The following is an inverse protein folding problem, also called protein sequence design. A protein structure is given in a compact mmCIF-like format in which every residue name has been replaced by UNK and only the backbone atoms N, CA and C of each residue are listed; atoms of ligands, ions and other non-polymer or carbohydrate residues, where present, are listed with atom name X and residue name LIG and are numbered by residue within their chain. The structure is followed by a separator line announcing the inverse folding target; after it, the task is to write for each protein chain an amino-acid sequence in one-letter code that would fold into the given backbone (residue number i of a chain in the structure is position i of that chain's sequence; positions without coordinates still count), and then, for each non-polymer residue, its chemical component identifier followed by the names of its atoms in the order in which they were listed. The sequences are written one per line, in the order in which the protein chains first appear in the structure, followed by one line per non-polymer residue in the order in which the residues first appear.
data_IF_876671819975
#
_entry.id   IF_876671819975
#
_cell.length_a   1.000
_cell.length_b   1.000
_cell.length_c   1.000
_cell.angle_alpha   90.00
_cell.angle_beta   90.00
_cell.angle_gamma   90.00
#
_symmetry.space_group_name_H-M   'P 1'
#
loop_
_entity.id
_entity.type
_entity.pdbx_description
1 polymer ?
#
# COMPACT_ATOMS: atom_id res chain seq x y z
N UNK A 1 -38.29 -0.92 -8.85
CA UNK A 1 -36.83 -0.37 -8.63
C UNK A 1 -35.92 -0.51 -8.06
N UNK A 2 -35.62 -1.96 -7.94
CA UNK A 2 -34.90 -2.67 -6.43
C UNK A 2 -33.62 -3.28 -7.40
N UNK A 3 -33.61 -3.63 -8.64
CA UNK A 3 -33.13 -4.36 -9.48
C UNK A 3 -31.08 -3.92 -9.37
N UNK A 4 -31.25 -2.71 -9.27
CA UNK A 4 -29.45 -1.77 -10.06
C UNK A 4 -28.79 -1.51 -8.80
N UNK A 5 -28.95 -2.10 -7.65
CA UNK A 5 -27.27 -2.11 -6.72
C UNK A 5 -26.75 -3.47 -6.75
N UNK A 6 -27.33 -4.84 -6.87
CA UNK A 6 -26.64 -6.12 -7.12
C UNK A 6 -26.41 -6.30 -8.33
N UNK A 7 -26.03 -5.92 -9.13
CA UNK A 7 -26.14 -6.12 -10.58
C UNK A 7 -24.92 -5.63 -11.24
N UNK A 8 -24.08 -4.38 -10.88
CA UNK A 8 -22.95 -4.05 -10.77
C UNK A 8 -22.01 -4.47 -10.90
N UNK A 9 -21.71 -5.86 -10.19
CA UNK A 9 -20.61 -6.91 -9.51
C UNK A 9 -20.77 -7.42 -10.81
N UNK A 10 -21.85 -8.34 -11.20
CA UNK A 10 -21.79 -9.20 -12.22
C UNK A 10 -21.81 -8.64 -13.48
N UNK A 11 -21.07 -6.99 -13.57
CA UNK A 11 -21.23 -6.81 -14.88
C UNK A 11 -20.12 -7.09 -15.97
N UNK A 12 -19.91 -7.56 -17.36
CA UNK A 12 -18.28 -7.55 -18.02
C UNK A 12 -17.37 -6.30 -17.44
N UNK A 13 -16.25 -6.89 -17.14
CA UNK A 13 -15.46 -6.13 -16.88
C UNK A 13 -13.86 -6.75 -17.72
N UNK A 14 -12.85 -5.84 -17.78
CA UNK A 14 -11.53 -5.67 -18.38
C UNK A 14 -10.93 -5.89 -17.27
N UNK A 15 -10.04 -6.51 -16.57
CA UNK A 15 -9.57 -7.04 -15.74
C UNK A 15 -8.18 -7.47 -15.58
N UNK A 16 -7.37 -6.10 -14.63
CA UNK A 16 -6.19 -6.47 -13.78
C UNK A 16 -5.57 -6.85 -13.16
N UNK A 17 -4.99 -7.64 -12.47
CA UNK A 17 -4.00 -8.02 -11.20
C UNK A 17 -3.16 -6.72 -11.31
N UNK A 18 -2.98 -6.69 -9.86
CA UNK A 18 -1.78 -6.15 -8.82
C UNK A 18 -1.40 -7.00 -8.00
N UNK A 19 -0.10 -7.16 -8.13
CA UNK A 19 0.37 -7.94 -6.77
C UNK A 19 1.81 -7.20 -6.46
N UNK A 20 2.47 -7.34 -5.25
CA UNK A 20 3.71 -7.08 -5.21
C UNK A 20 4.54 -8.44 -4.19
N UNK A 21 5.60 -8.27 -4.72
CA UNK A 21 6.24 -9.97 -4.42
C UNK A 21 7.63 -9.39 -3.48
N UNK A 22 7.90 -9.94 -2.37
CA UNK A 22 9.20 -10.31 -1.95
C UNK A 22 10.79 -10.07 -2.54
N UNK A 23 11.64 -9.64 -2.33
CA UNK A 23 12.95 -10.38 -3.09
C UNK A 23 13.89 -11.18 -2.47
N UNK A 24 13.14 -11.89 -1.33
CA UNK A 24 14.43 -13.22 -0.72
C UNK A 24 13.88 -14.16 -2.37
N UNK A 25 15.92 -14.38 -2.77
CA UNK A 25 15.73 -15.31 -4.13
C UNK A 25 14.19 -16.54 -4.21
N UNK A 26 14.55 -17.40 -2.98
CA UNK A 26 13.89 -19.12 -3.18
C UNK A 26 12.56 -18.71 -2.96
N UNK A 27 12.17 -18.05 -1.99
CA UNK A 27 10.37 -17.84 -1.49
C UNK A 27 10.19 -16.56 -2.39
N UNK A 28 10.44 -15.94 -3.51
CA UNK A 28 10.35 -14.81 -4.85
C UNK A 28 9.32 -16.08 -5.86
N UNK A 29 10.57 -16.82 -6.13
CA UNK A 29 9.73 -17.90 -7.15
C UNK A 29 8.20 -18.85 -6.71
N UNK A 30 8.36 -19.18 -5.46
CA UNK A 30 7.32 -19.91 -5.23
C UNK A 30 6.35 -19.10 -4.90
N UNK A 31 6.59 -17.73 -4.22
CA UNK A 31 5.41 -17.03 -4.04
C UNK A 31 4.76 -16.24 -5.56
N UNK A 32 5.88 -16.07 -6.27
CA UNK A 32 4.90 -15.65 -7.74
C UNK A 32 4.32 -16.90 -8.16
N UNK A 33 4.40 -17.94 -8.31
CA UNK A 33 3.80 -18.96 -8.78
C UNK A 33 2.38 -19.37 -7.92
N UNK A 34 2.57 -18.93 -6.35
CA UNK A 34 1.03 -19.09 -5.65
C UNK A 34 0.42 -17.51 -5.70
N UNK A 35 0.83 -16.91 -6.50
CA UNK A 35 0.07 -15.71 -6.75
C UNK A 35 -0.36 -15.74 -8.30
N UNK A 36 -0.01 -16.15 -9.05
CA UNK A 36 -0.45 -16.37 -10.28
C UNK A 36 -1.42 -17.28 -10.44
N UNK A 37 -1.58 -18.75 -9.42
CA UNK A 37 -2.46 -19.68 -9.40
C UNK A 37 -3.57 -19.26 -8.69
N UNK A 38 -3.49 -18.20 -7.79
CA UNK A 38 -4.85 -17.57 -6.75
C UNK A 38 -5.43 -16.82 -7.96
N UNK A 39 -4.22 -15.78 -8.89
CA UNK A 39 -5.33 -15.19 -9.30
C UNK A 39 -6.02 -16.08 -10.70
N UNK A 40 -5.71 -16.96 -11.29
CA UNK A 40 -6.42 -17.64 -12.12
C UNK A 40 -7.57 -18.55 -11.24
N UNK A 41 -7.18 -19.02 -10.34
CA UNK A 41 -8.38 -19.10 -9.67
C UNK A 41 -9.44 -18.32 -9.47
N UNK A 42 -8.99 -17.15 -8.99
CA UNK A 42 -10.07 -15.67 -8.64
C UNK A 42 -11.08 -15.45 -10.26
N UNK A 43 -10.50 -15.49 -11.10
CA UNK A 43 -10.52 -15.21 -12.43
C UNK A 43 -11.48 -16.49 -12.89
N UNK A 44 -11.49 -17.34 -12.87
CA UNK A 44 -12.41 -18.77 -12.96
C UNK A 44 -13.89 -18.63 -12.19
N UNK A 45 -13.34 -18.39 -11.06
CA UNK A 45 -14.48 -18.18 -10.46
C UNK A 45 -15.76 -16.56 -10.61
N UNK A 46 -14.80 -16.01 -12.16
CA UNK A 46 -16.28 -14.57 -12.39
C UNK A 46 -15.64 -14.44 -13.44
N UNK A 47 -16.90 -15.32 -14.08
CA UNK A 47 -17.29 -15.28 -15.84
C UNK A 47 -17.29 -14.50 -16.21
N UNK A 48 -17.67 -13.29 -15.54
CA UNK A 48 -17.67 -11.43 -16.62
C UNK A 48 -16.15 -10.78 -16.41
N UNK A 49 -14.96 -11.60 -15.73
CA UNK A 49 -14.21 -10.83 -15.99
C UNK A 49 -13.33 -11.36 -17.09
N UNK A 50 -12.58 -10.71 -17.72
CA UNK A 50 -11.81 -10.91 -19.27
C UNK A 50 -10.26 -10.33 -17.98
N UNK A 51 -9.67 -10.68 -18.11
CA UNK A 51 -8.16 -10.83 -17.53
C UNK A 51 -7.35 -10.27 -18.74
N UNK A 52 -6.84 -9.16 -18.41
CA UNK A 52 -6.26 -8.48 -20.06
C UNK A 52 -4.81 -7.61 -19.59
N UNK A 53 -4.47 -8.01 -18.39
CA UNK A 53 -3.19 -7.31 -18.01
C UNK A 53 -2.65 -8.07 -16.54
N UNK A 54 -1.38 -8.77 -16.15
CA UNK A 54 -0.80 -8.14 -14.73
C UNK A 54 0.52 -6.99 -14.53
N UNK A 55 -0.02 -6.53 -13.31
CA UNK A 55 1.42 -5.85 -13.08
C UNK A 55 1.70 -6.25 -11.54
N UNK A 56 3.40 -6.33 -11.74
CA UNK A 56 3.53 -7.27 -10.56
C UNK A 56 4.87 -6.38 -10.40
N UNK A 57 5.21 -5.31 -8.79
CA UNK A 57 6.24 -5.29 -8.49
C UNK A 57 7.20 -6.05 -7.25
N UNK A 58 8.34 -6.04 -7.79
CA UNK A 58 9.51 -6.70 -6.90
C UNK A 58 9.35 -6.01 -5.89
N UNK A 59 8.98 -6.36 -4.48
CA UNK A 59 9.20 -5.85 -3.26
C UNK A 59 10.92 -5.44 -2.93
N UNK A 60 11.30 -4.38 -3.23
CA UNK A 60 12.40 -3.63 -2.96
C UNK A 60 12.84 -3.08 -1.33
N UNK A 61 13.38 -3.71 -0.47
CA UNK A 61 13.43 -3.75 0.77
C UNK A 61 13.51 -1.93 1.43
N UNK A 62 12.96 -1.51 2.42
CA UNK A 62 12.43 -0.15 2.82
C UNK A 62 12.76 0.95 2.51
N UNK A 63 14.09 1.21 2.36
CA UNK A 63 15.06 2.00 1.56
C UNK A 63 14.59 2.80 0.30
N UNK A 64 14.64 1.93 -0.88
CA UNK A 64 14.39 2.44 -1.92
C UNK A 64 13.13 2.17 -2.39
N UNK A 65 12.33 3.09 -1.98
CA UNK A 65 10.69 3.15 -2.11
C UNK A 65 9.89 4.04 -3.06
N UNK A 66 11.28 4.54 -4.27
CA UNK A 66 10.83 4.98 -5.49
C UNK A 66 10.64 4.48 -7.02
N UNK A 67 10.65 2.99 -6.42
CA UNK A 67 10.67 2.12 -7.89
C UNK A 67 9.02 1.25 -7.50
N UNK A 68 8.21 1.79 -7.89
CA UNK A 68 7.06 1.11 -8.30
C UNK A 68 6.72 0.87 -9.52
N UNK A 69 7.36 0.44 -10.85
CA UNK A 69 7.54 0.71 -12.09
C UNK A 69 5.87 0.42 -12.56
N UNK A 70 5.80 -0.94 -11.97
CA UNK A 70 4.51 -1.71 -12.87
C UNK A 70 3.57 -0.79 -12.16
N UNK A 71 2.78 -0.54 -10.81
CA UNK A 71 1.94 0.21 -10.37
C UNK A 71 1.61 1.80 -10.96
N UNK A 72 3.10 2.16 -11.53
CA UNK A 72 3.08 3.71 -12.26
C UNK A 72 2.41 3.71 -13.49
N UNK A 73 3.46 2.25 -14.44
CA UNK A 73 2.42 2.08 -15.55
C UNK A 73 0.94 1.70 -15.37
N UNK A 74 0.62 0.73 -14.93
CA UNK A 74 -0.75 0.70 -14.12
C UNK A 74 -1.69 2.16 -14.40
N UNK A 75 -1.56 2.65 -13.36
CA UNK A 75 -1.76 4.05 -13.68
C UNK A 75 -2.02 4.53 -14.84
N UNK A 76 -0.75 4.56 -15.73
CA UNK A 76 -0.96 5.51 -16.64
C UNK A 76 -1.80 4.33 -17.73
N UNK A 77 -2.24 3.05 -18.05
CA UNK A 77 -2.86 2.60 -18.18
C UNK A 77 -4.36 2.52 -18.24
N UNK A 78 -4.96 3.11 -16.80
CA UNK A 78 -6.00 2.98 -16.35
C UNK A 78 -6.59 4.77 -16.85
N UNK A 79 -5.24 5.63 -16.79
CA UNK A 79 -5.55 6.84 -17.75
C UNK A 79 -6.56 6.92 -18.99
N UNK A 80 -5.80 5.93 -19.71
CA UNK A 80 -6.06 5.91 -21.17
C UNK A 80 -7.06 4.61 -21.01
N UNK A 81 -7.98 4.19 -20.02
CA UNK A 81 -8.96 3.56 -20.31
C UNK A 81 -8.94 1.69 -20.64
N UNK A 82 -7.74 1.20 -20.03
CA UNK A 82 -7.42 0.00 -21.40
C UNK A 82 -7.91 -1.08 -20.41
N UNK A 83 -8.17 -0.68 -19.22
CA UNK A 83 -9.18 -2.16 -18.37
C UNK A 83 -10.03 -1.58 -17.53
N UNK A 84 -11.05 -1.87 -16.88
CA UNK A 84 -12.18 -1.58 -15.89
C UNK A 84 -12.32 -1.46 -14.51
N UNK A 85 -11.61 -2.41 -13.78
CA UNK A 85 -11.00 -3.02 -13.05
C UNK A 85 -9.50 -3.73 -11.82
N UNK A 86 -9.14 -3.17 -11.39
CA UNK A 86 -7.92 -3.57 -10.63
C UNK A 86 -8.47 -4.47 -9.64
N UNK A 87 -7.34 -5.92 -9.39
CA UNK A 87 -7.81 -6.58 -8.18
C UNK A 87 -6.32 -7.04 -7.95
N UNK A 88 -6.66 -6.76 -6.64
CA UNK A 88 -5.73 -6.95 -5.47
C UNK A 88 -5.59 -7.46 -4.21
N UNK A 89 -4.58 -8.36 -3.80
CA UNK A 89 -5.15 -8.90 -2.62
C UNK A 89 -5.32 -8.47 -1.37
N UNK A 90 -4.64 -7.47 -1.12
CA UNK A 90 -4.96 -6.84 -0.06
C UNK A 90 -4.24 -5.21 -0.21
N UNK A 91 -4.71 -4.16 0.76
CA UNK A 91 -4.51 -3.00 1.18
C UNK A 91 -3.16 -2.76 0.86
N UNK A 92 -2.43 -3.34 1.75
CA UNK A 92 -0.95 -3.59 1.76
C UNK A 92 -0.27 -3.74 1.20
N UNK A 93 -0.58 -4.41 -0.05
CA UNK A 93 0.05 -4.43 -1.41
C UNK A 93 -0.03 -3.35 -2.79
N UNK A 94 -1.08 -3.04 -2.36
CA UNK A 94 -1.22 -1.89 -2.90
C UNK A 94 -0.96 -0.35 -2.64
N UNK A 95 -1.24 -0.35 -1.53
CA UNK A 95 -0.34 1.04 -0.98
C UNK A 95 0.71 0.86 0.25
N UNK A 96 1.21 2.12 0.66
CA UNK A 96 2.18 2.03 1.84
C UNK A 96 1.55 2.34 2.87
N UNK A 97 0.43 3.15 3.11
CA UNK A 97 -0.20 2.87 3.91
C UNK A 97 -1.72 3.23 3.68
N UNK A 98 -2.84 3.36 4.48
CA UNK A 98 -4.22 3.59 4.08
C UNK A 98 -4.62 4.65 3.31
N UNK A 99 -3.62 5.89 3.55
CA UNK A 99 -3.96 7.22 3.24
C UNK A 99 -3.70 7.43 1.75
N UNK A 100 -2.32 6.76 1.53
CA UNK A 100 -1.80 6.58 0.14
C UNK A 100 -3.09 5.75 -0.89
N UNK A 101 -3.47 4.66 -0.36
CA UNK A 101 -4.29 3.45 -1.33
C UNK A 101 -5.65 4.42 -1.24
N UNK A 102 -6.31 5.42 -0.80
CA UNK A 102 -7.66 6.11 -0.07
C UNK A 102 -7.20 7.27 -1.24
N UNK A 103 -6.30 8.11 -1.51
CA UNK A 103 -5.60 8.72 -2.63
C UNK A 103 -5.45 7.88 -3.90
N UNK A 104 -5.06 7.43 -3.90
CA UNK A 104 -4.95 6.44 -5.87
C UNK A 104 -6.34 5.79 -6.21
N UNK A 105 -7.15 5.31 -5.04
CA UNK A 105 -8.08 4.72 -5.37
C UNK A 105 -9.29 5.90 -5.33
N UNK A 106 -9.01 7.39 -5.02
CA UNK A 106 -10.14 8.30 -5.44
C UNK A 106 -9.31 8.38 -6.83
N UNK A 107 -8.12 8.78 -7.62
CA UNK A 107 -7.98 9.51 -8.36
C UNK A 107 -8.42 7.95 -9.61
N UNK A 108 -8.05 6.54 -9.36
CA UNK A 108 -8.35 5.66 -9.78
C UNK A 108 -9.95 5.66 -10.56
N UNK A 109 -10.72 6.24 -9.79
CA UNK A 109 -12.51 6.43 -9.81
C UNK A 109 -12.64 7.80 -10.73
N UNK A 110 -11.79 8.38 -10.68
CA UNK A 110 -11.78 9.85 -12.02
C UNK A 110 -11.63 9.24 -13.36
N UNK A 111 -10.98 8.62 -13.07
CA UNK A 111 -10.69 7.36 -14.65
C UNK A 111 -11.79 6.60 -14.45
N UNK A 112 -13.17 6.37 -13.84
CA UNK A 112 -13.86 5.15 -13.96
C UNK A 112 -13.37 3.88 -13.66
N UNK A 113 -12.57 3.38 -13.53
CA UNK A 113 -11.38 2.18 -13.11
C UNK A 113 -11.80 2.33 -11.06
N UNK A 114 -12.34 0.84 -11.26
CA UNK A 114 -12.70 0.39 -10.20
C UNK A 114 -11.45 -0.16 -9.42
N UNK A 115 -11.74 -0.62 -7.80
CA UNK A 115 -10.49 -0.84 -7.19
C UNK A 115 -11.02 -2.54 -6.03
N UNK A 116 -10.50 -3.82 -6.29
CA UNK A 116 -11.54 -4.17 -5.58
C UNK A 116 -10.01 -5.02 -4.65
N UNK A 117 -10.40 -5.13 -2.95
CA UNK A 117 -8.76 -5.77 -2.66
C UNK A 117 -9.92 -7.05 -1.74
N UNK A 118 -9.31 -8.07 -2.38
CA UNK A 118 -9.98 -9.21 -2.03
C UNK A 118 -9.97 -9.54 -0.51
N UNK A 119 -9.23 -9.71 0.23
CA UNK A 119 -8.52 -10.15 1.74
C UNK A 119 -9.56 -9.04 2.48
N UNK A 120 -9.41 -7.93 2.42
CA UNK A 120 -10.37 -6.57 2.72
C UNK A 120 -11.54 -6.47 3.16
N UNK A 121 -12.23 -7.41 1.57
CA UNK A 121 -13.38 -7.26 1.13
C UNK A 121 -14.05 -6.03 1.12
N UNK A 122 -13.20 -5.29 0.23
CA UNK A 122 -13.89 -3.60 0.00
C UNK A 122 -13.40 -3.71 -1.05
N UNK A 123 -14.71 -3.12 -2.28
CA UNK A 123 -14.52 -2.74 -3.45
C UNK A 123 -14.52 -1.04 -3.52
N UNK A 124 -14.08 -0.34 -4.41
CA UNK A 124 -14.35 1.16 -4.19
C UNK A 124 -15.59 1.80 -4.92
N UNK A 125 -16.31 0.67 -5.67
CA UNK A 125 -17.44 1.47 -6.56
C UNK A 125 -18.76 0.96 -5.89
N UNK A 126 -18.41 0.26 -4.04
CA UNK A 126 -19.68 -0.08 -3.29
C UNK A 126 -19.72 1.31 -2.77
N UNK A 127 -20.88 1.66 -2.32
CA UNK A 127 -21.20 2.91 -1.59
C UNK A 127 -20.15 2.63 0.08
N UNK A 128 -20.30 1.61 0.35
CA UNK A 128 -19.49 1.57 1.27
C UNK A 128 -17.81 1.13 1.81
N UNK A 129 -17.33 1.04 0.53
CA UNK A 129 -16.23 0.87 0.37
C UNK A 129 -14.88 2.08 0.32
N UNK A 130 -16.18 3.09 -0.22
CA UNK A 130 -14.54 4.33 0.33
C UNK A 130 -15.05 4.94 1.85
N UNK A 131 -16.02 4.57 2.21
CA UNK A 131 -16.15 5.32 3.61
C UNK A 131 -15.55 4.17 4.31
N UNK A 132 -15.66 2.92 4.10
CA UNK A 132 -14.29 2.28 5.04
C UNK A 132 -12.86 1.86 4.68
N UNK A 133 -12.76 2.60 3.82
CA UNK A 133 -11.10 2.92 3.34
C UNK A 133 -10.94 4.54 4.18
N UNK A 134 -11.94 5.41 4.28
CA UNK A 134 -11.80 6.63 5.04
C UNK A 134 -11.80 6.35 5.96
N UNK A 135 -12.63 5.65 6.81
CA UNK A 135 -12.25 5.18 8.38
C UNK A 135 -11.11 4.39 8.55
N UNK A 136 -10.60 3.48 8.14
CA UNK A 136 -9.45 3.02 7.82
C UNK A 136 -7.98 3.90 8.03
N UNK A 137 -7.91 5.10 6.83
CA UNK A 137 -7.18 6.10 6.84
C UNK A 137 -7.16 6.80 8.21
N UNK A 138 -8.49 7.17 8.60
CA UNK A 138 -8.67 8.62 9.35
C UNK A 138 -7.69 7.79 11.06
N UNK A 139 -8.27 6.82 11.36
CA UNK A 139 -7.42 5.59 12.30
C UNK A 139 -5.92 5.50 12.32
N UNK A 140 -5.29 5.28 11.00
CA UNK A 140 -4.04 5.78 10.58
C UNK A 140 -3.12 6.45 10.79
N UNK A 141 -3.68 7.61 10.56
CA UNK A 141 -3.13 9.09 10.59
C UNK A 141 -3.50 9.31 12.20
N UNK A 142 -4.49 9.08 12.89
CA UNK A 142 -4.61 9.56 14.51
C UNK A 142 -3.05 8.50 15.42
N UNK A 143 -3.05 7.48 15.19
CA UNK A 143 -1.85 6.43 15.74
C UNK A 143 -0.63 6.83 15.20
N UNK A 144 -0.70 7.21 13.85
CA UNK A 144 0.76 8.01 13.13
C UNK A 144 1.53 9.35 14.34
N UNK A 145 -0.13 9.92 14.20
CA UNK A 145 0.42 11.84 15.01
C UNK A 145 0.40 10.92 16.39
N UNK A 146 0.10 10.36 17.03
CA UNK A 146 -0.28 9.74 18.60
C UNK A 146 1.05 9.09 18.63
N UNK A 147 1.71 8.33 17.97
CA UNK A 147 3.26 7.50 17.69
C UNK A 147 4.51 9.06 17.70
N UNK A 148 4.02 9.96 16.91
CA UNK A 148 5.00 10.83 16.60
C UNK A 148 4.75 12.03 18.23
N UNK A 149 4.23 11.92 18.69
CA UNK A 149 3.70 12.96 19.98
C UNK A 149 4.45 12.09 20.99
N UNK A 150 4.20 10.52 21.38
CA UNK A 150 4.59 9.94 21.93
C UNK A 150 6.25 9.64 21.70
N UNK A 151 6.74 9.98 20.54
CA UNK A 151 8.57 9.42 20.12
C UNK A 151 9.31 10.68 20.71
N UNK A 152 8.18 12.48 20.56
CA UNK A 152 9.04 13.54 20.92
C UNK A 152 8.91 14.09 22.61
N UNK A 153 7.71 13.28 23.12
CA UNK A 153 8.18 13.16 24.36
C UNK A 153 8.80 12.95 24.91
N UNK A 154 9.23 11.43 24.50
CA UNK A 154 10.22 10.33 25.43
C UNK A 154 11.59 11.06 24.82
N UNK A 155 11.79 11.34 23.35
CA UNK A 155 12.92 12.57 23.71
C UNK A 155 12.94 13.51 24.65
N UNK A 156 11.91 14.34 24.61
CA UNK A 156 12.33 15.34 25.38
C UNK A 156 12.72 15.19 26.58
N UNK A 157 11.96 14.43 27.44
CA UNK A 157 12.42 13.70 28.51
C UNK A 157 13.95 12.89 28.66
N UNK A 158 14.05 12.39 27.67
CA UNK A 158 15.75 12.01 27.60
C UNK A 158 16.49 12.94 27.53
N UNK A 159 16.19 13.93 27.13
CA UNK A 159 17.27 15.22 26.65
C UNK A 159 17.39 15.69 28.44
N UNK A 160 16.54 16.21 28.71
CA UNK A 160 16.03 16.79 30.10
C UNK A 160 17.13 15.40 31.24
N UNK A 161 17.14 14.44 31.16
CA UNK A 161 18.03 13.75 31.83
C UNK A 161 19.74 13.62 31.37
N UNK A 162 19.76 14.24 30.32
CA UNK A 162 21.17 14.16 29.69
C UNK A 162 21.48 13.15 28.64
N UNK A 163 20.28 12.64 28.22
CA UNK A 163 20.83 11.36 27.46
C UNK A 163 20.56 11.87 25.92
N UNK A 164 21.91 12.26 25.24
CA UNK A 164 22.01 12.31 24.23
C UNK A 164 21.61 11.49 22.69
N UNK A 165 20.54 11.84 22.35
CA UNK A 165 19.76 10.96 21.25
C UNK A 165 21.10 10.84 19.65
N UNK A 166 21.38 10.00 19.56
CA UNK A 166 21.82 10.07 18.12
C UNK A 166 23.30 8.97 17.99
N UNK A 167 23.81 8.23 17.26
CA UNK A 167 24.49 7.21 16.52
C UNK A 167 25.80 8.01 16.14
N UNK A 168 25.99 9.36 16.09
CA UNK A 168 26.95 9.83 15.23
C UNK A 168 27.37 10.95 16.19
N UNK A 169 28.79 11.31 15.91
CA UNK A 169 29.89 12.14 16.40
C UNK A 169 29.25 13.44 16.26
N UNK A 170 29.06 14.16 17.02
CA UNK A 170 28.91 15.93 17.21
C UNK A 170 30.14 16.67 16.99
N UNK A 171 30.04 17.59 16.25
CA UNK A 171 30.74 18.71 16.01
C UNK A 171 31.34 19.30 16.88
N UNK A 172 32.72 18.84 17.25
CA UNK A 172 33.33 19.15 18.50
C UNK A 172 33.28 18.23 19.71
N UNK A 173 32.28 16.85 19.51
CA UNK A 173 32.70 16.46 20.81
C UNK A 173 33.12 14.96 20.18
N UNK A 174 34.22 14.23 20.77
CA UNK A 174 33.87 12.70 20.88
C UNK A 174 33.15 11.84 22.16
N UNK A 175 32.79 10.73 21.70
CA UNK A 175 32.10 9.51 22.55
C UNK A 175 32.94 8.73 23.33
N UNK A 176 33.34 8.79 24.50
CA UNK A 176 34.13 7.96 25.50
C UNK A 176 32.94 7.45 26.45
N UNK A 177 33.18 6.08 26.42
CA UNK A 177 32.28 5.24 27.40
C UNK A 177 30.87 5.46 27.41
N UNK A 178 30.40 5.64 26.60
CA UNK A 178 28.98 6.12 26.22
C UNK A 178 28.97 7.85 26.99
N UNK A 179 29.62 8.67 27.31
CA UNK A 179 29.29 9.87 27.68
C UNK A 179 30.29 11.31 26.35
N UNK A 180 29.66 12.42 26.48
CA UNK A 180 30.10 13.10 25.30
C UNK A 180 30.77 13.87 26.09
N UNK A 181 32.76 14.06 25.40
CA UNK A 181 33.44 14.72 25.84
C UNK A 181 34.15 15.84 24.82
N UNK A 182 33.86 16.91 25.21
CA UNK A 182 34.51 18.37 24.36
C UNK A 182 36.14 17.60 23.93
N UNK A 183 36.03 18.21 22.78
CA UNK A 183 37.69 18.20 21.83
C UNK A 183 38.41 19.54 22.77
N UNK A 184 38.95 18.76 23.49
CA UNK A 184 40.34 20.36 23.77
C UNK A 184 41.66 20.40 22.68
#
# INVERSE_FOLDING_TARGET
MTDYIGNYKNRPRRVVFYGRVSTEHEEQLSALGNQMEWYTDLALRNPNWTVVAQYIDEGITGTQMKKRPSFMRMIEHAKEHRFDLIVTRELSRFARNTVDALNATRELKQYGVEVYFVNDGIWTMDGDGEVRLTIMASIAQDESRKTSERVKAGQKMSREKGVLYGRGNFFGYDRVDGDVVFYV
#
